data_IF_942924102184
#
_entry.id   IF_942924102184
#
_cell.length_a   1.000
_cell.length_b   1.000
_cell.length_c   1.000
_cell.angle_alpha   90.00
_cell.angle_beta   90.00
_cell.angle_gamma   90.00
#
_symmetry.space_group_name_H-M   'P 1'
#
loop_
_entity.id
_entity.type
_entity.pdbx_description
1 polymer ?
#
# COMPACT_ATOMS: atom_id res chain seq x y z
N UNK A 1 41.36 17.52 -17.10
CA UNK A 1 40.23 18.27 -17.74
C UNK A 1 39.63 16.66 -17.99
N UNK A 2 38.59 16.64 -17.25
CA UNK A 2 38.04 15.97 -16.96
C UNK A 2 36.89 14.35 -17.85
N UNK A 3 37.09 13.61 -18.70
CA UNK A 3 36.19 12.90 -19.31
C UNK A 3 35.25 11.73 -18.38
N UNK A 4 34.12 12.85 -18.76
CA UNK A 4 32.50 12.25 -18.69
C UNK A 4 31.52 12.57 -19.01
N UNK A 5 31.22 12.21 -20.29
CA UNK A 5 29.91 12.80 -21.21
C UNK A 5 29.84 11.63 -22.27
N UNK A 6 29.25 10.47 -21.87
CA UNK A 6 28.16 10.13 -22.77
C UNK A 6 28.23 8.06 -22.11
N UNK A 7 27.23 8.44 -21.61
CA UNK A 7 26.27 7.34 -20.76
C UNK A 7 25.18 7.26 -20.68
N UNK A 8 24.03 8.10 -21.75
CA UNK A 8 22.37 8.06 -22.01
C UNK A 8 22.51 7.61 -22.96
N UNK A 9 22.65 6.79 -23.80
CA UNK A 9 22.08 5.70 -24.56
C UNK A 9 22.25 4.08 -24.51
N UNK A 10 21.61 3.75 -24.15
CA UNK A 10 21.21 2.06 -23.60
C UNK A 10 20.17 1.77 -23.02
N UNK A 11 19.48 1.12 -22.97
CA UNK A 11 18.15 0.59 -22.39
C UNK A 11 16.62 1.49 -22.38
N UNK A 12 16.18 1.50 -23.85
CA UNK A 12 14.68 1.83 -23.80
C UNK A 12 14.07 0.58 -24.51
N UNK A 13 13.45 -0.12 -23.92
CA UNK A 13 12.51 -0.93 -24.28
C UNK A 13 11.42 -0.32 -24.45
N UNK A 14 11.18 -0.73 -26.07
CA UNK A 14 9.97 -0.33 -27.01
C UNK A 14 8.76 -1.09 -26.04
N UNK A 15 7.83 0.56 -25.88
CA UNK A 15 6.74 0.24 -25.43
C UNK A 15 5.22 -0.41 -26.74
N UNK A 16 4.78 -1.10 -26.52
CA UNK A 16 3.85 -0.96 -27.29
C UNK A 16 2.43 0.26 -27.55
N UNK A 17 2.43 0.49 -28.45
CA UNK A 17 0.94 1.47 -28.49
C UNK A 17 0.21 1.25 -28.15
N UNK A 18 -0.74 1.34 -27.07
CA UNK A 18 -1.55 1.03 -26.31
C UNK A 18 -2.78 2.37 -26.58
N UNK A 19 -3.42 2.76 -28.18
CA UNK A 19 -4.16 3.23 -28.04
C UNK A 19 -5.64 2.77 -28.26
N UNK A 20 -6.24 2.07 -27.38
CA UNK A 20 -7.60 2.13 -27.66
C UNK A 20 -8.50 2.04 -26.20
N UNK A 21 -9.39 3.23 -26.31
CA UNK A 21 -10.08 3.60 -24.68
C UNK A 21 -10.37 2.70 -23.36
N UNK A 22 -9.23 1.96 -22.79
CA UNK A 22 -9.61 1.36 -21.47
C UNK A 22 -10.45 2.77 -20.65
N UNK A 23 -11.84 3.08 -20.62
CA UNK A 23 -12.27 3.96 -19.75
C UNK A 23 -11.90 3.71 -18.41
N UNK A 24 -11.42 4.45 -17.83
CA UNK A 24 -10.85 4.58 -15.95
C UNK A 24 -12.28 4.46 -15.54
N UNK A 25 -13.01 3.29 -15.43
CA UNK A 25 -13.94 3.25 -14.15
C UNK A 25 -13.83 4.56 -13.05
N UNK A 26 -14.61 5.53 -13.40
CA UNK A 26 -14.66 6.26 -11.78
C UNK A 26 -15.24 5.74 -10.77
N UNK A 27 -14.68 4.51 -10.46
CA UNK A 27 -15.06 3.39 -9.30
C UNK A 27 -15.09 4.21 -8.03
N UNK A 28 -16.11 5.02 -7.53
CA UNK A 28 -16.27 5.84 -6.03
C UNK A 28 -14.76 5.36 -5.15
N UNK A 29 -13.66 5.55 -5.24
CA UNK A 29 -12.64 5.18 -3.93
C UNK A 29 -13.75 4.94 -2.38
N UNK A 30 -13.72 3.52 -2.53
CA UNK A 30 -14.94 3.56 -0.95
C UNK A 30 -14.51 3.88 0.21
N UNK A 31 -15.06 4.74 1.06
CA UNK A 31 -14.05 5.38 2.41
C UNK A 31 -13.81 3.45 3.35
N UNK A 32 -12.35 3.30 3.46
CA UNK A 32 -12.05 1.84 4.09
C UNK A 32 -12.70 1.27 5.32
N UNK A 33 -13.20 2.56 5.89
CA UNK A 33 -13.78 2.28 7.40
C UNK A 33 -15.25 2.74 7.79
N UNK A 34 -15.77 1.50 7.71
CA UNK A 34 -17.33 1.83 8.54
C UNK A 34 -17.00 2.48 9.42
N UNK A 35 -17.78 3.28 9.80
CA UNK A 35 -17.98 4.72 11.31
C UNK A 35 -18.80 3.11 11.87
N UNK A 36 -19.06 2.21 12.14
CA UNK A 36 -19.65 1.37 12.74
C UNK A 36 -18.69 0.05 12.90
N UNK A 37 -17.50 -0.06 12.58
CA UNK A 37 -16.13 -0.93 12.43
C UNK A 37 -15.77 -0.76 13.69
N UNK A 38 -15.59 -1.82 15.02
CA UNK A 38 -14.56 -1.39 16.10
C UNK A 38 -13.24 -1.60 15.63
N UNK A 39 -12.87 -1.81 14.87
CA UNK A 39 -11.26 -2.07 14.57
C UNK A 39 -10.86 -1.22 13.04
N UNK A 40 -9.45 -0.65 13.32
CA UNK A 40 -8.78 -0.32 12.43
C UNK A 40 -8.29 -1.37 11.12
N UNK A 41 -8.78 -2.61 11.75
CA UNK A 41 -8.02 -3.24 10.70
C UNK A 41 -9.13 -3.63 9.54
N UNK A 42 -8.84 -3.16 8.10
CA UNK A 42 -9.57 -3.30 6.84
C UNK A 42 -9.49 -5.02 6.33
N UNK A 43 -8.54 -5.52 6.35
CA UNK A 43 -8.74 -6.61 6.32
C UNK A 43 -7.27 -6.97 6.11
N UNK A 44 -7.51 -8.51 6.41
CA UNK A 44 -6.04 -9.52 6.79
C UNK A 44 -6.13 -10.78 6.57
N UNK A 45 -5.29 -11.28 5.58
CA UNK A 45 -5.46 -12.57 4.57
C UNK A 45 -3.65 -12.75 4.99
N UNK A 46 -3.64 -14.63 4.74
CA UNK A 46 -2.31 -15.23 4.41
C UNK A 46 -2.59 -15.43 3.11
N UNK A 47 -1.08 -15.19 2.09
CA UNK A 47 -0.88 -15.32 0.54
C UNK A 47 0.05 -16.44 0.77
N UNK A 48 -0.24 -17.76 -0.08
CA UNK A 48 0.62 -19.34 -0.08
C UNK A 48 0.66 -19.26 -1.55
N UNK A 49 2.30 -19.15 -2.38
CA UNK A 49 2.33 -19.52 -4.12
C UNK A 49 1.28 -18.44 -4.54
N UNK A 50 1.08 -17.39 -4.40
CA UNK A 50 0.38 -16.84 -5.09
C UNK A 50 -0.86 -16.41 -4.90
N UNK A 51 -1.59 -17.26 -3.82
CA UNK A 51 -2.94 -17.60 -4.05
C UNK A 51 -3.57 -16.77 -2.06
N UNK A 52 -4.44 -16.35 -2.35
CA UNK A 52 -5.21 -16.14 -0.66
C UNK A 52 -5.61 -17.12 -0.34
N UNK A 53 -5.31 -17.27 0.71
CA UNK A 53 -5.64 -19.03 1.66
C UNK A 53 -7.22 -18.11 2.12
N UNK A 54 -8.25 -19.43 1.82
CA UNK A 54 -9.34 -19.40 1.90
C UNK A 54 -9.75 -20.16 3.58
N UNK A 55 -10.51 -18.93 3.99
CA UNK A 55 -10.61 -19.42 5.57
C UNK A 55 -12.44 -19.22 6.14
N UNK A 56 -12.73 -20.33 6.74
CA UNK A 56 -14.27 -20.26 6.77
C UNK A 56 -14.44 -19.16 7.68
N UNK A 57 -13.95 -18.03 8.39
CA UNK A 57 -14.21 -17.02 8.95
C UNK A 57 -12.84 -16.13 8.99
N UNK A 58 -12.99 -14.61 9.06
CA UNK A 58 -12.18 -13.59 8.94
C UNK A 58 -10.47 -14.15 9.69
N UNK A 59 -9.46 -13.90 9.46
CA UNK A 59 -8.32 -14.02 10.76
C UNK A 59 -7.79 -13.00 11.52
N UNK A 60 -7.92 -12.98 12.52
CA UNK A 60 -6.41 -12.12 13.26
C UNK A 60 -5.47 -11.85 12.80
N UNK A 61 -4.90 -11.05 13.06
CA UNK A 61 -3.22 -10.59 12.83
C UNK A 61 -2.10 -12.12 13.16
N UNK A 62 -2.64 -12.47 14.48
CA UNK A 62 -2.36 -13.09 15.70
C UNK A 62 -2.46 -14.51 14.58
N UNK A 63 -3.69 -14.97 14.20
CA UNK A 63 -3.83 -16.18 13.76
C UNK A 63 -3.35 -16.54 12.37
N UNK A 64 -3.29 -15.05 11.86
CA UNK A 64 -2.67 -15.33 9.96
C UNK A 64 -1.46 -15.85 10.10
N UNK A 65 -0.29 -14.91 11.44
CA UNK A 65 1.07 -15.26 11.70
C UNK A 65 1.31 -16.81 11.92
N UNK A 66 0.10 -17.26 12.74
CA UNK A 66 0.77 -18.37 13.15
C UNK A 66 0.46 -19.69 11.83
N UNK A 67 -0.69 -19.26 11.45
CA UNK A 67 -0.84 -19.75 9.91
C UNK A 67 0.61 -20.38 8.97
N UNK A 68 1.15 -18.66 8.75
CA UNK A 68 2.33 -18.80 8.26
C UNK A 68 3.27 -19.35 8.66
N UNK A 69 3.92 -19.34 9.85
CA UNK A 69 4.81 -19.83 10.32
C UNK A 69 5.04 -21.12 10.50
N UNK A 70 3.21 -21.55 10.06
CA UNK A 70 3.53 -23.47 9.88
C UNK A 70 3.44 -23.87 8.77
N UNK A 71 2.98 -23.25 7.77
CA UNK A 71 2.77 -23.48 6.33
C UNK A 71 3.29 -23.09 5.02
N UNK A 72 3.85 -21.87 5.70
CA UNK A 72 4.55 -20.79 4.43
C UNK A 72 3.45 -19.95 4.20
N UNK A 73 4.19 -18.95 3.32
CA UNK A 73 3.16 -17.92 2.79
C UNK A 73 3.57 -16.65 3.70
N UNK A 74 2.84 -15.52 3.21
CA UNK A 74 3.32 -14.17 4.57
C UNK A 74 1.52 -13.89 4.32
N UNK A 75 1.66 -12.91 5.61
CA UNK A 75 0.42 -12.06 5.62
C UNK A 75 0.53 -10.58 5.33
N UNK A 76 -0.83 -10.35 4.52
CA UNK A 76 -0.78 -8.77 4.53
C UNK A 76 -2.07 -8.19 5.50
N UNK A 77 -1.78 -7.29 5.97
CA UNK A 77 -3.01 -6.65 7.03
C UNK A 77 -2.57 -5.71 6.54
N UNK A 78 -4.01 -4.68 6.06
CA UNK A 78 -4.04 -3.32 6.10
C UNK A 78 -5.00 -2.75 7.45
N UNK A 79 -4.33 -1.98 7.92
CA UNK A 79 -5.18 -1.12 8.54
C UNK A 79 -5.36 0.57 8.06
N UNK A 80 -6.34 1.33 8.44
CA UNK A 80 -6.73 2.55 8.16
C UNK A 80 -7.22 3.46 9.98
N UNK A 81 -6.08 4.40 9.73
CA UNK A 81 -5.99 5.09 11.00
C UNK A 81 -6.27 4.30 12.43
N UNK A 82 -4.97 3.91 12.66
CA UNK A 82 -5.19 3.08 14.01
C UNK A 82 -4.71 3.55 15.03
N UNK A 83 -5.43 3.70 16.16
CA UNK A 83 -5.03 4.09 17.34
C UNK A 83 -3.94 3.54 18.14
N UNK A 84 -2.77 3.64 18.62
CA UNK A 84 -2.22 3.48 19.65
C UNK A 84 -2.62 1.83 20.50
N UNK A 85 -3.06 1.78 21.02
CA UNK A 85 -4.10 0.89 21.09
C UNK A 85 -3.79 -0.89 20.19
N UNK A 86 -4.87 0.27 19.30
CA UNK A 86 -5.19 -0.83 18.38
C UNK A 86 -3.84 -1.45 17.52
N UNK A 87 -2.94 -0.38 16.98
CA UNK A 87 -1.63 -0.85 16.45
C UNK A 87 -0.70 -1.67 17.38
N UNK A 88 -0.24 -1.38 18.45
CA UNK A 88 0.43 -1.93 19.72
C UNK A 88 0.49 -3.35 19.76
N UNK A 89 -0.35 -4.12 19.30
CA UNK A 89 -0.46 -5.49 19.77
C UNK A 89 -0.59 -6.32 18.76
N UNK A 90 -0.52 -5.73 16.96
CA UNK A 90 0.10 -6.23 15.97
C UNK A 90 1.56 -5.90 15.99
N UNK A 91 1.98 -4.58 16.26
CA UNK A 91 3.24 -3.96 16.20
C UNK A 91 4.16 -5.77 17.12
N UNK A 92 3.76 -5.93 18.33
CA UNK A 92 4.24 -6.69 19.13
C UNK A 92 4.14 -8.13 18.75
N UNK A 93 3.24 -8.69 17.92
CA UNK A 93 3.76 -9.91 17.33
C UNK A 93 4.82 -10.31 15.62
N UNK A 94 4.70 -8.62 15.56
CA UNK A 94 5.05 -8.67 14.04
C UNK A 94 6.80 -8.27 14.24
N UNK A 95 6.95 -8.04 15.32
CA UNK A 95 8.23 -7.47 15.72
C UNK A 95 8.37 -6.00 15.15
N UNK A 96 7.64 -5.22 15.04
CA UNK A 96 8.20 -3.72 14.61
C UNK A 96 8.67 -3.17 15.24
N UNK A 97 9.42 -2.04 15.20
CA UNK A 97 10.42 -1.42 15.67
C UNK A 97 9.31 -0.20 16.26
N UNK A 98 9.51 0.10 17.64
CA UNK A 98 8.73 1.19 18.46
C UNK A 98 8.95 2.57 17.49
N UNK A 99 9.83 2.93 17.12
CA UNK A 99 9.65 4.15 16.50
C UNK A 99 8.99 4.27 15.06
N UNK A 100 8.95 3.19 14.37
CA UNK A 100 8.25 3.22 13.43
C UNK A 100 6.81 2.46 13.69
N UNK A 101 6.19 2.27 14.23
CA UNK A 101 4.81 2.08 15.06
C UNK A 101 4.49 3.51 15.70
N UNK A 102 5.23 4.06 16.29
CA UNK A 102 4.70 5.63 16.62
C UNK A 102 4.72 6.66 15.34
N UNK A 103 5.46 6.74 14.31
CA UNK A 103 5.32 7.47 13.16
C UNK A 103 4.45 6.92 12.28
N UNK A 104 4.09 5.62 12.64
CA UNK A 104 2.70 5.06 11.80
C UNK A 104 1.52 5.57 12.66
N UNK A 105 1.40 5.32 14.05
CA UNK A 105 0.36 6.39 14.37
C UNK A 105 0.17 7.69 14.26
N UNK A 106 0.92 8.57 14.36
CA UNK A 106 1.14 9.78 14.73
C UNK A 106 1.25 10.53 13.40
N UNK A 107 1.13 9.75 12.09
CA UNK A 107 0.87 10.45 10.61
C UNK A 107 2.26 11.20 10.33
N UNK A 108 1.48 12.11 8.97
CA UNK A 108 2.26 12.95 8.99
C UNK A 108 3.59 12.75 8.20
N UNK A 109 4.01 11.82 8.11
CA UNK A 109 5.80 11.72 7.97
C UNK A 109 6.21 12.12 6.88
N UNK A 110 7.59 12.16 6.02
CA UNK A 110 7.57 12.67 5.05
C UNK A 110 8.31 11.41 4.59
N UNK A 111 7.79 11.44 2.98
CA UNK A 111 8.54 10.08 2.59
C UNK A 111 10.06 9.52 2.72
N UNK A 112 10.02 8.60 3.11
CA UNK A 112 11.48 7.63 3.60
C UNK A 112 10.83 6.28 3.27
N UNK A 113 12.70 5.60 3.06
CA UNK A 113 12.49 4.28 3.45
C UNK A 113 13.79 4.21 4.51
N UNK A 114 13.37 3.73 5.56
CA UNK A 114 14.27 2.95 6.76
C UNK A 114 14.09 1.41 6.38
N UNK A 115 15.60 1.20 7.17
CA UNK A 115 15.69 -0.16 7.60
C UNK A 115 15.70 -0.32 9.04
N UNK A 116 14.86 -1.22 9.55
CA UNK A 116 14.84 -1.50 11.38
C UNK A 116 15.05 -3.04 11.17
N UNK A 117 16.15 -3.50 11.85
CA UNK A 117 16.72 -4.98 11.47
C UNK A 117 16.00 -5.62 10.74
N UNK A 118 15.14 -6.55 10.59
CA UNK A 118 15.10 -7.54 9.48
C UNK A 118 13.43 -7.19 8.99
N UNK A 119 13.31 -5.72 8.71
CA UNK A 119 12.12 -5.24 8.29
C UNK A 119 12.60 -3.53 7.46
N UNK A 120 11.28 -3.58 6.59
CA UNK A 120 11.80 -2.27 6.34
C UNK A 120 10.21 -1.52 6.16
N UNK A 121 10.81 0.06 6.68
CA UNK A 121 9.11 1.00 7.32
C UNK A 121 9.02 1.75 5.90
N UNK A 122 8.56 1.96 5.17
CA UNK A 122 8.22 2.76 3.76
C UNK A 122 7.33 3.78 3.96
N UNK A 123 7.04 5.21 4.01
CA UNK A 123 6.24 6.00 3.74
C UNK A 123 6.17 6.61 2.48
N UNK A 124 4.73 6.27 1.77
CA UNK A 124 4.61 7.21 0.46
C UNK A 124 3.57 8.39 0.97
N UNK A 125 3.22 9.13 -0.02
CA UNK A 125 2.44 10.04 0.13
C UNK A 125 1.36 9.80 -0.87
N UNK A 126 0.26 9.79 -0.73
CA UNK A 126 -1.22 9.71 -2.02
C UNK A 126 -1.60 11.08 -1.99
N UNK A 127 -1.79 11.31 -3.50
CA UNK A 127 -2.47 12.54 -3.98
C UNK A 127 -3.83 11.95 -4.47
N UNK A 128 -5.07 12.42 -4.59
CA UNK A 128 -6.08 12.67 -5.47
C UNK A 128 -6.48 13.79 -6.17
N UNK A 129 -6.99 13.92 -6.94
CA UNK A 129 -7.24 14.78 -8.07
C UNK A 129 -9.03 14.77 -7.53
N UNK A 130 -9.24 16.00 -7.02
CA UNK A 130 -11.20 16.00 -6.61
C UNK A 130 -11.75 16.82 -7.91
N UNK A 131 -12.63 16.08 -8.60
CA UNK A 131 -12.88 16.51 -9.39
C UNK A 131 -14.40 17.64 -9.05
N UNK A 132 -14.42 18.78 -9.43
CA UNK A 132 -15.24 19.81 -9.36
C UNK A 132 -16.16 20.30 -10.49
N UNK A 133 -17.55 20.16 -10.62
CA UNK A 133 -18.07 20.89 -11.36
C UNK A 133 -18.00 22.39 -11.73
N UNK A 134 -18.03 22.99 -10.74
CA UNK A 134 -17.07 24.44 -10.69
C UNK A 134 -15.91 24.61 -9.85
N UNK A 135 -14.57 25.45 -9.65
CA UNK A 135 -13.70 25.52 -9.48
C UNK A 135 -14.03 26.75 -8.35
N UNK A 136 -13.53 26.96 -7.06
CA UNK A 136 -13.86 28.33 -6.73
C UNK A 136 -11.92 28.51 -5.63
N UNK A 137 -12.03 29.98 -5.17
CA UNK A 137 -10.85 30.26 -4.70
C UNK A 137 -10.36 29.47 -3.07
N UNK A 138 -11.60 28.56 -3.36
CA UNK A 138 -11.68 27.65 -1.85
C UNK A 138 -11.73 26.07 -2.33
N UNK A 139 -11.74 25.78 -3.35
CA UNK A 139 -11.87 24.22 -3.76
C UNK A 139 -10.77 23.75 -3.66
N UNK A 140 -10.80 22.85 -2.90
CA UNK A 140 -9.70 21.42 -2.73
C UNK A 140 -9.53 20.80 -3.67
N UNK A 141 -8.82 21.13 -4.72
CA UNK A 141 -8.60 20.33 -5.81
C UNK A 141 -8.04 19.02 -6.16
N UNK A 142 -7.22 18.83 -4.90
CA UNK A 142 -6.14 17.75 -4.25
C UNK A 142 -6.49 17.32 -2.75
N UNK A 143 -6.73 16.33 -2.67
CA UNK A 143 -6.57 15.80 -1.75
C UNK A 143 -5.62 14.61 -1.43
N UNK A 144 -4.85 15.26 -0.15
CA UNK A 144 -3.64 14.58 0.41
C UNK A 144 -4.07 13.50 1.27
N UNK A 145 -3.27 12.32 0.78
CA UNK A 145 -3.46 11.20 2.40
C UNK A 145 -1.66 10.42 1.93
N UNK A 146 -1.28 9.20 3.26
CA UNK A 146 -0.54 8.67 3.31
C UNK A 146 -0.30 7.11 3.38
N UNK A 147 0.70 6.36 2.97
CA UNK A 147 0.61 5.09 3.10
C UNK A 147 1.75 4.64 3.60
N UNK A 148 1.72 4.05 4.88
CA UNK A 148 3.14 3.45 5.09
C UNK A 148 3.03 1.96 5.68
N UNK A 149 4.26 1.41 5.22
CA UNK A 149 4.13 0.51 4.63
C UNK A 149 5.43 -0.39 6.06
N UNK A 150 5.18 -1.83 6.31
CA UNK A 150 5.92 -2.33 6.85
C UNK A 150 5.75 -3.38 6.35
N UNK A 151 7.47 -3.87 6.02
CA UNK A 151 7.96 -4.98 4.72
C UNK A 151 8.90 -5.74 5.56
N UNK A 152 8.39 -7.09 6.15
CA UNK A 152 8.65 -8.57 6.61
C UNK A 152 9.02 -9.14 5.42
N UNK A 153 9.68 -10.37 6.06
CA UNK A 153 10.04 -11.63 5.35
C UNK A 153 8.81 -12.33 5.36
N UNK A 154 7.94 -12.54 5.80
CA UNK A 154 6.57 -13.41 5.74
C UNK A 154 5.34 -11.91 6.17
N UNK A 155 5.72 -11.28 6.80
CA UNK A 155 4.00 -9.93 6.50
C UNK A 155 4.51 -9.09 5.76
N UNK A 156 3.41 -8.17 5.48
CA UNK A 156 3.48 -6.88 5.08
C UNK A 156 2.41 -6.04 5.45
N UNK A 157 2.46 -4.94 6.20
CA UNK A 157 1.63 -4.56 6.67
C UNK A 157 1.34 -2.94 6.00
N UNK A 158 0.33 -2.87 5.43
CA UNK A 158 -0.15 -0.91 5.15
C UNK A 158 -0.89 -0.17 6.38
N UNK A 159 -0.13 0.81 7.49
CA UNK A 159 -1.08 2.23 8.06
C UNK A 159 -1.83 2.78 6.71
N UNK A 160 -2.84 3.84 6.43
CA UNK A 160 -3.48 4.43 6.02
C UNK A 160 -3.84 5.64 6.82
N UNK A 161 -3.76 7.38 6.56
CA UNK A 161 -4.14 8.03 6.95
C UNK A 161 -4.66 8.82 5.91
N UNK A 162 -5.90 9.54 5.89
CA UNK A 162 -6.58 10.09 4.71
C UNK A 162 -7.80 9.48 4.31
N UNK A 163 -8.56 10.33 3.81
CA UNK A 163 -9.76 9.86 3.22
C UNK A 163 -9.77 9.15 1.93
N UNK A 164 -8.59 9.36 1.26
CA UNK A 164 -8.57 8.31 -0.22
C UNK A 164 -7.49 7.91 -0.42
N UNK A 165 -7.78 6.83 -1.65
CA UNK A 165 -6.93 6.02 -1.99
C UNK A 165 -6.74 4.43 -1.04
N UNK A 166 -8.14 3.74 -1.32
CA UNK A 166 -8.36 2.87 -0.79
C UNK A 166 -7.27 1.39 -1.75
N UNK A 167 -6.66 0.51 -1.00
CA UNK A 167 -5.54 -0.37 -1.30
C UNK A 167 -6.59 -1.42 -2.04
N UNK A 168 -7.81 -1.73 -1.48
CA UNK A 168 -8.56 -2.86 -1.89
C UNK A 168 -8.51 -3.05 -3.37
N UNK A 169 -8.52 -2.18 -4.17
CA UNK A 169 -8.68 -2.30 -5.85
C UNK A 169 -7.31 -3.12 -6.72
N UNK A 170 -6.10 -2.52 -5.68
CA UNK A 170 -5.34 -3.00 -6.01
C UNK A 170 -4.44 -4.26 -5.47
N UNK A 171 -5.04 -4.66 -4.37
CA UNK A 171 -4.74 -5.80 -3.93
C UNK A 171 -5.73 -7.08 -4.07
N UNK A 172 -7.25 -6.79 -5.14
CA UNK A 172 -7.90 -7.29 -6.01
C UNK A 172 -6.78 -7.96 -7.38
N UNK A 173 -6.25 -6.58 -7.90
CA UNK A 173 -5.40 -7.19 -8.83
C UNK A 173 -3.98 -7.57 -8.82
N UNK A 174 -3.80 -7.58 -8.01
CA UNK A 174 -2.19 -8.42 -7.43
C UNK A 174 -3.00 -9.86 -6.68
N UNK A 175 -4.24 -9.91 -6.38
CA UNK A 175 -4.72 -11.74 -6.70
C UNK A 175 -4.97 -12.63 -7.53
N UNK A 176 -5.17 -11.42 -8.55
CA UNK A 176 -5.65 -11.57 -10.26
C UNK A 176 -4.65 -12.24 -11.11
N UNK A 177 -3.19 -11.30 -10.44
CA UNK A 177 -1.75 -12.05 -10.91
C UNK A 177 -1.02 -13.01 -9.66
N UNK A 178 -1.37 -13.78 -9.60
CA UNK A 178 -0.41 -15.22 -8.67
C UNK A 178 0.95 -14.67 -8.94
N UNK A 179 1.18 -15.00 -10.08
CA UNK A 179 2.87 -15.02 -10.67
C UNK A 179 3.69 -14.09 -9.60
N UNK A 180 3.10 -12.67 -9.68
CA UNK A 180 3.66 -11.61 -9.37
C UNK A 180 3.77 -11.33 -7.73
N UNK A 181 2.15 -12.16 -7.14
CA UNK A 181 2.02 -12.03 -5.86
C UNK A 181 2.53 -13.19 -5.46
N UNK A 182 3.20 -14.16 -5.81
CA UNK A 182 4.39 -15.52 -5.50
C UNK A 182 5.47 -15.07 -5.02
N UNK A 183 6.08 -13.51 -5.70
CA UNK A 183 7.27 -13.41 -5.27
C UNK A 183 7.18 -12.79 -3.78
N UNK A 184 6.49 -12.39 -3.16
CA UNK A 184 5.63 -12.19 -1.23
C UNK A 184 5.65 -10.75 -1.58
N UNK A 185 6.54 -10.31 0.21
CA UNK A 185 5.98 -8.60 0.36
C UNK A 185 6.22 -8.02 -0.28
N UNK A 186 7.98 -8.01 -0.92
CA UNK A 186 8.50 -7.04 -1.69
C UNK A 186 7.46 -6.56 -3.02
N UNK A 187 6.95 -7.68 -3.71
CA UNK A 187 5.91 -7.35 -4.73
C UNK A 187 4.79 -7.18 -4.16
N UNK A 188 3.96 -6.48 -3.00
CA UNK A 188 3.00 -6.20 -2.82
C UNK A 188 3.56 -3.98 -2.38
N UNK A 189 4.92 -4.08 -1.83
CA UNK A 189 5.56 -2.93 -1.89
C UNK A 189 5.78 -2.18 -2.91
N UNK A 190 6.43 -2.77 -3.95
CA UNK A 190 6.46 -2.71 -5.89
C UNK A 190 5.18 -2.12 -6.09
N UNK A 191 4.30 -2.60 -6.23
CA UNK A 191 2.73 -2.49 -6.65
C UNK A 191 2.09 -1.26 -6.04
N UNK A 192 2.42 -1.18 -4.92
CA UNK A 192 2.23 0.18 -3.80
C UNK A 192 2.66 1.87 -4.60
N UNK A 193 4.01 1.10 -4.94
CA UNK A 193 4.55 2.53 -4.96
C UNK A 193 4.38 2.51 -6.33
N UNK A 194 4.24 1.76 -7.34
CA UNK A 194 3.70 1.93 -8.76
C UNK A 194 2.44 2.73 -8.44
N UNK A 195 1.24 2.18 -8.05
CA UNK A 195 -0.02 2.85 -8.02
C UNK A 195 -0.18 4.19 -7.48
N UNK A 196 1.16 4.72 -6.42
CA UNK A 196 1.35 5.94 -5.86
C UNK A 196 1.83 6.80 -7.01
N UNK A 197 3.05 6.43 -7.89
CA UNK A 197 3.49 6.90 -8.76
C UNK A 197 2.34 7.51 -9.91
N UNK A 198 1.56 6.46 -10.12
CA UNK A 198 0.27 6.66 -11.34
C UNK A 198 -0.63 7.66 -10.58
N UNK A 199 -0.66 7.71 -9.08
CA UNK A 199 -1.63 8.55 -8.63
C UNK A 199 -1.14 9.92 -9.10
N UNK A 200 0.36 10.13 -9.04
CA UNK A 200 1.08 11.68 -9.41
C UNK A 200 0.89 12.10 -10.60
N UNK A 201 0.59 11.10 -11.68
CA UNK A 201 0.97 10.93 -12.99
C UNK A 201 -0.32 11.67 -13.08
N UNK A 202 -1.84 10.91 -12.94
CA UNK A 202 -3.38 11.30 -12.95
C UNK A 202 -3.31 13.11 -12.55
N UNK A 203 -3.07 13.25 -11.63
CA UNK A 203 -3.39 14.18 -10.89
C UNK A 203 -2.49 15.99 -11.72
N UNK A 204 -1.02 15.32 -12.43
CA UNK A 204 -0.28 16.00 -12.88
C UNK A 204 -1.11 16.32 -14.22
N UNK A 205 -1.84 15.41 -15.19
CA UNK A 205 -2.89 15.31 -16.15
C UNK A 205 -3.61 15.73 -16.51
N UNK A 206 -4.23 16.13 -15.21
CA UNK A 206 -5.70 16.70 -15.00
C UNK A 206 -5.80 18.09 -15.50
#
# INVERSE_FOLDING_TARGET
>A
MSMIRDLRAVVRPSRPSLRKGVRMDSGAYDTTRDPGTPSAVVDCAVYRDGARVETPTPLTPHEAMRQVRRDGGFVWIGLHEPTEAEFSGIAGEFGLHPLAVEDAVQAHQRPKLERYDDSLFTVFKTIHYVEHDRLTANSEVVETGEVMCFTGRDFFITVRHGGQGSLRALRHRLQDDPELLAKGPSAVLHAIADHVVDGYIAVADA
#
